data_IF_189812401044
#
_entry.id   IF_189812401044
#
_cell.length_a   1.000
_cell.length_b   1.000
_cell.length_c   1.000
_cell.angle_alpha   90.00
_cell.angle_beta   90.00
_cell.angle_gamma   90.00
#
_symmetry.space_group_name_H-M   'P 1'
#
loop_
_entity.id
_entity.type
_entity.pdbx_description
1 polymer ?
#
# COMPACT_ATOMS: atom_id res chain seq x y z
N UNK A 1 9.19 42.91 -31.79
CA UNK A 1 7.87 42.48 -32.53
C UNK A 1 7.20 42.56 -31.46
N UNK A 2 6.01 42.46 -31.00
CA UNK A 2 5.09 42.40 -29.98
C UNK A 2 5.23 40.36 -29.71
N UNK A 3 5.01 40.31 -28.58
CA UNK A 3 4.10 38.98 -27.96
C UNK A 3 3.00 39.09 -28.56
N UNK A 4 2.42 37.37 -28.66
CA UNK A 4 1.05 37.20 -28.77
C UNK A 4 0.92 36.26 -27.72
N UNK A 5 0.58 37.02 -26.32
CA UNK A 5 -0.14 35.95 -25.68
C UNK A 5 -1.52 36.45 -25.43
N UNK A 6 -2.91 35.46 -25.90
CA UNK A 6 -4.39 35.90 -25.57
C UNK A 6 -4.75 34.82 -26.51
N UNK A 7 -5.20 33.85 -25.72
CA UNK A 7 -6.60 33.03 -25.64
C UNK A 7 -6.18 31.92 -24.51
N UNK A 8 -7.01 32.54 -22.99
CA UNK A 8 -7.44 31.93 -22.05
C UNK A 8 -8.24 32.67 -21.25
N UNK A 9 -9.49 33.06 -21.50
CA UNK A 9 -10.19 33.91 -20.70
C UNK A 9 -11.16 32.72 -20.12
N UNK A 10 -11.65 32.64 -19.05
CA UNK A 10 -12.34 32.43 -17.89
C UNK A 10 -13.57 31.32 -18.55
N UNK A 11 -12.81 29.66 -17.53
CA UNK A 11 -13.92 28.78 -16.89
C UNK A 11 -14.36 29.68 -15.05
N UNK A 12 -15.37 30.08 -15.43
CA UNK A 12 -15.66 30.12 -13.93
C UNK A 12 -16.24 29.02 -13.38
N UNK A 13 -15.45 28.57 -12.45
CA UNK A 13 -14.87 27.41 -11.58
C UNK A 13 -16.01 28.29 -10.37
N UNK A 14 -17.19 27.71 -10.51
CA UNK A 14 -18.39 27.20 -9.16
C UNK A 14 -17.28 26.63 -7.95
N UNK A 15 -16.76 27.44 -7.02
CA UNK A 15 -16.58 26.69 -6.27
C UNK A 15 -17.15 26.52 -5.54
N UNK A 16 -18.39 25.54 -5.49
CA UNK A 16 -18.78 24.78 -4.12
C UNK A 16 -18.32 24.21 -3.11
N UNK A 17 -17.85 25.41 -2.11
CA UNK A 17 -17.38 25.16 -1.27
C UNK A 17 -17.80 24.22 -0.30
N UNK A 18 -17.59 23.12 -0.80
CA UNK A 18 -17.62 21.55 -0.01
C UNK A 18 -16.98 21.94 1.65
N UNK A 19 -17.99 21.89 2.52
CA UNK A 19 -17.25 22.42 4.05
C UNK A 19 -16.46 21.34 4.10
N UNK A 20 -15.10 22.38 4.49
CA UNK A 20 -14.14 21.63 5.04
C UNK A 20 -14.17 20.69 6.83
N UNK A 21 -14.49 19.37 6.32
CA UNK A 21 -14.60 19.10 7.63
C UNK A 21 -13.36 18.58 8.19
N UNK A 22 -12.67 19.06 8.93
CA UNK A 22 -11.58 18.53 9.62
C UNK A 22 -12.00 17.54 10.41
N UNK A 23 -11.24 16.67 10.08
CA UNK A 23 -11.63 15.29 10.19
C UNK A 23 -11.04 14.96 11.57
N UNK A 24 -11.32 15.13 12.81
CA UNK A 24 -11.41 14.57 14.39
C UNK A 24 -10.24 13.66 14.18
N UNK A 25 -8.86 13.51 14.99
CA UNK A 25 -8.28 12.92 14.81
C UNK A 25 -8.59 11.41 15.64
N UNK A 26 -8.44 10.27 14.97
CA UNK A 26 -9.20 9.07 15.49
C UNK A 26 -8.51 9.05 16.80
N UNK A 27 -9.76 8.52 17.85
CA UNK A 27 -9.32 8.15 19.06
C UNK A 27 -8.59 7.00 19.75
N UNK A 28 -7.41 7.56 19.73
CA UNK A 28 -6.39 6.31 20.47
C UNK A 28 -6.47 5.76 21.89
N UNK A 29 -7.20 6.26 22.82
CA UNK A 29 -7.49 6.17 24.08
C UNK A 29 -8.08 4.81 24.31
N UNK A 30 -8.57 4.42 23.31
CA UNK A 30 -9.20 3.11 23.13
C UNK A 30 -8.16 1.94 23.37
N UNK A 31 -6.51 2.44 22.52
CA UNK A 31 -5.36 1.33 22.84
C UNK A 31 -5.37 1.29 24.09
N UNK A 32 -5.43 2.39 25.14
CA UNK A 32 -4.81 1.66 26.48
C UNK A 32 -5.70 0.52 27.16
N UNK A 33 -6.82 0.62 26.36
CA UNK A 33 -8.26 -0.58 27.41
C UNK A 33 -7.62 -1.93 26.72
N UNK A 34 -6.72 -1.56 25.90
CA UNK A 34 -6.74 -3.19 25.47
C UNK A 34 -5.76 -4.21 25.88
N UNK A 35 -6.61 -4.89 27.49
CA UNK A 35 -6.21 -6.73 27.96
C UNK A 35 -5.17 -6.07 29.08
N UNK A 36 -4.94 -7.00 29.87
CA UNK A 36 -3.73 -7.41 30.75
C UNK A 36 -2.24 -7.30 30.10
N UNK A 37 -1.64 -7.05 30.41
CA UNK A 37 -0.39 -7.63 29.87
C UNK A 37 0.18 -9.06 30.00
N UNK A 38 -0.33 -9.60 28.75
CA UNK A 38 0.92 -10.95 29.17
C UNK A 38 2.47 -10.48 29.59
N UNK A 39 2.93 -10.78 30.77
CA UNK A 39 4.30 -10.82 30.98
C UNK A 39 4.91 -11.57 30.01
N UNK A 40 6.10 -10.77 29.82
CA UNK A 40 6.69 -11.02 28.60
C UNK A 40 6.17 -10.49 26.62
N UNK A 41 5.22 -9.84 26.58
CA UNK A 41 5.06 -9.57 25.56
C UNK A 41 5.56 -7.97 25.58
N UNK A 42 6.87 -7.94 25.47
CA UNK A 42 7.71 -6.32 25.12
C UNK A 42 7.45 -6.27 23.48
N UNK A 43 7.01 -4.89 22.94
CA UNK A 43 7.74 -4.67 21.68
C UNK A 43 9.04 -4.54 21.66
N UNK A 44 9.50 -5.87 21.96
CA UNK A 44 10.88 -5.98 22.61
C UNK A 44 12.34 -6.38 22.01
N UNK A 45 11.96 -5.71 20.65
CA UNK A 45 13.19 -5.28 19.55
C UNK A 45 12.94 -4.13 18.77
N UNK A 46 13.18 -2.97 19.21
CA UNK A 46 13.51 -1.94 17.86
C UNK A 46 14.34 -2.44 16.94
N UNK A 47 15.70 -3.80 17.12
CA UNK A 47 15.57 -4.38 16.16
C UNK A 47 14.90 -5.49 14.99
N UNK A 48 13.42 -5.22 15.61
CA UNK A 48 12.49 -6.20 14.45
C UNK A 48 12.19 -5.22 13.30
N UNK A 49 11.93 -4.20 14.16
CA UNK A 49 11.06 -2.99 13.54
C UNK A 49 12.41 -2.30 12.49
N UNK A 50 13.23 -1.74 12.95
CA UNK A 50 15.15 -1.61 12.24
C UNK A 50 14.78 -2.08 11.01
N UNK A 51 15.04 -3.72 11.26
CA UNK A 51 15.10 -5.17 10.32
C UNK A 51 14.01 -4.70 9.05
N UNK A 52 12.94 -4.49 9.47
CA UNK A 52 11.63 -4.12 8.56
C UNK A 52 11.96 -2.97 7.65
N UNK A 53 12.40 -2.27 8.48
CA UNK A 53 12.83 -0.73 7.19
C UNK A 53 13.89 -1.18 6.63
N UNK A 54 15.13 -1.60 7.10
CA UNK A 54 16.59 -1.87 6.25
C UNK A 54 16.16 -2.76 5.03
N UNK A 55 15.42 -4.03 5.25
CA UNK A 55 15.38 -4.74 4.56
C UNK A 55 13.82 -3.65 3.47
N UNK A 56 13.00 -3.09 3.65
CA UNK A 56 12.21 -2.47 2.55
C UNK A 56 12.91 -1.49 1.71
N UNK A 57 14.07 -0.50 2.71
CA UNK A 57 15.10 0.15 1.43
C UNK A 57 15.91 -1.28 0.59
N UNK A 58 16.63 -1.82 1.23
CA UNK A 58 16.78 -3.20 0.32
C UNK A 58 16.34 -3.58 -0.94
N UNK A 59 14.64 -3.90 -0.82
CA UNK A 59 13.98 -4.46 -1.59
C UNK A 59 13.64 -2.65 -2.65
N UNK A 60 13.39 -1.79 -2.29
CA UNK A 60 12.95 -0.93 -2.77
C UNK A 60 14.29 -0.38 -3.98
N UNK A 61 15.75 -0.61 -3.41
CA UNK A 61 16.76 -0.57 -4.42
C UNK A 61 17.25 -1.39 -5.43
N UNK A 62 16.62 -3.00 -4.84
CA UNK A 62 16.71 -4.00 -5.73
C UNK A 62 16.31 -3.27 -7.07
N UNK A 63 17.38 -3.32 -8.05
CA UNK A 63 16.60 -3.42 -9.90
C UNK A 63 16.93 -4.87 -10.03
N UNK A 64 15.85 -5.71 -11.01
CA UNK A 64 16.21 -6.79 -11.63
C UNK A 64 15.21 -6.66 -12.13
N UNK A 65 15.12 -7.44 -13.35
CA UNK A 65 13.76 -8.08 -14.36
C UNK A 65 12.93 -9.24 -13.76
N UNK A 66 13.63 -10.15 -13.00
CA UNK A 66 12.74 -11.48 -12.54
C UNK A 66 13.76 -11.67 -11.22
N UNK A 67 13.95 -13.11 -10.59
CA UNK A 67 13.56 -13.26 -9.65
C UNK A 67 14.04 -14.73 -9.23
N UNK A 68 14.62 -15.61 -8.87
CA UNK A 68 15.33 -17.08 -8.86
C UNK A 68 16.42 -17.63 -9.38
N UNK A 69 16.88 -18.33 -9.08
CA UNK A 69 18.10 -19.08 -9.90
C UNK A 69 17.70 -19.14 -11.29
N UNK A 70 16.70 -19.78 -11.54
CA UNK A 70 16.82 -20.01 -13.27
C UNK A 70 15.64 -18.64 -14.01
N UNK A 71 15.75 -17.50 -13.13
CA UNK A 71 14.82 -16.10 -13.81
C UNK A 71 13.42 -16.53 -13.64
N UNK A 72 12.46 -17.46 -13.26
CA UNK A 72 11.23 -17.59 -13.36
C UNK A 72 10.21 -17.18 -12.76
N UNK A 73 10.48 -16.17 -11.83
CA UNK A 73 9.54 -15.93 -11.34
C UNK A 73 9.70 -14.38 -11.27
N UNK A 74 8.13 -13.69 -11.57
CA UNK A 74 8.00 -12.26 -11.14
C UNK A 74 8.69 -11.15 -10.42
N UNK A 75 9.34 -10.08 -10.77
CA UNK A 75 10.53 -9.28 -10.22
C UNK A 75 9.88 -8.80 -8.06
N UNK A 76 8.20 -9.06 -8.11
CA UNK A 76 8.21 -8.63 -6.55
C UNK A 76 8.38 -9.51 -6.19
N UNK A 77 8.54 -10.42 -6.19
CA UNK A 77 9.29 -12.06 -5.39
C UNK A 77 10.63 -11.86 -4.40
N UNK A 78 11.46 -10.14 -5.01
CA UNK A 78 12.86 -10.59 -3.81
C UNK A 78 13.20 -8.83 -4.63
N UNK A 79 12.33 -8.20 -5.22
CA UNK A 79 12.63 -6.97 -5.36
C UNK A 79 11.01 -5.38 -5.41
N UNK A 80 11.31 -4.35 -4.99
CA UNK A 80 10.29 -3.48 -4.49
C UNK A 80 9.60 -3.86 -3.49
N UNK A 81 8.32 -2.81 -3.20
CA UNK A 81 7.76 -2.94 -1.81
C UNK A 81 6.55 -2.77 -2.50
N UNK A 82 5.66 -3.70 -2.01
CA UNK A 82 4.05 -3.99 -2.34
C UNK A 82 2.98 -2.89 -1.23
N UNK A 83 2.52 -1.81 -1.45
CA UNK A 83 1.83 -0.89 -0.67
C UNK A 83 0.60 -0.73 -1.14
N UNK A 84 -0.06 -0.40 -0.23
CA UNK A 84 -1.31 0.47 -0.54
C UNK A 84 -1.94 1.31 0.19
N UNK A 85 -2.33 2.15 -0.54
CA UNK A 85 -2.93 3.99 0.27
C UNK A 85 -3.80 3.72 1.18
N UNK A 86 -3.77 4.17 2.05
CA UNK A 86 -5.13 3.58 3.31
C UNK A 86 -6.16 4.82 3.34
N UNK A 87 -7.28 5.27 3.38
CA UNK A 87 -8.28 6.20 3.43
C UNK A 87 -8.08 6.68 4.78
N UNK A 88 -8.07 7.97 4.85
CA UNK A 88 -7.48 8.78 6.58
C UNK A 88 -8.80 8.30 6.85
N UNK A 89 -10.06 7.88 6.91
CA UNK A 89 -11.19 7.90 7.66
C UNK A 89 -11.60 6.16 8.41
N UNK A 90 -10.02 5.40 7.57
CA UNK A 90 -10.44 3.56 7.88
C UNK A 90 -9.07 3.24 8.73
N UNK A 91 -9.51 2.74 9.80
CA UNK A 91 -8.13 2.10 10.81
C UNK A 91 -8.00 0.76 10.56
N UNK A 92 -9.31 0.25 9.84
CA UNK A 92 -9.80 -1.01 9.57
C UNK A 92 -8.85 -1.19 8.30
N UNK A 93 -7.46 -1.22 7.73
CA UNK A 93 -7.18 -1.37 6.58
C UNK A 93 -7.34 -2.56 5.54
N UNK A 94 -6.98 -3.90 6.78
CA UNK A 94 -7.73 -4.93 6.11
C UNK A 94 -9.14 -5.56 5.16
N UNK A 95 -10.01 -4.43 5.63
CA UNK A 95 -11.29 -4.52 4.97
C UNK A 95 -11.30 -3.63 3.73
N UNK A 96 -10.65 -4.95 2.86
CA UNK A 96 -10.38 -3.95 1.50
C UNK A 96 -9.28 -4.53 0.98
N UNK A 97 -9.09 -5.02 -0.43
CA UNK A 97 -7.57 -5.01 -0.75
C UNK A 97 -7.63 -6.11 -2.07
N UNK A 98 -7.13 -5.61 -3.07
CA UNK A 98 -7.46 -5.49 -4.65
C UNK A 98 -6.26 -5.33 -5.50
N UNK A 99 -6.40 -3.66 -5.45
CA UNK A 99 -5.51 -2.60 -5.89
C UNK A 99 -4.16 -2.05 -4.91
N UNK A 100 -2.84 -2.68 -4.80
CA UNK A 100 -1.81 -1.79 -4.63
C UNK A 100 -0.41 -1.31 -5.82
N UNK A 101 -0.14 -0.58 -4.72
CA UNK A 101 0.91 0.46 -5.40
C UNK A 101 2.57 -0.84 -5.39
N UNK A 102 3.28 -0.55 -6.97
CA UNK A 102 4.89 -1.48 -6.37
C UNK A 102 5.96 -0.19 -6.78
N UNK A 103 6.57 0.00 -5.76
CA UNK A 103 7.33 1.11 -5.33
C UNK A 103 8.32 0.27 -5.47
N UNK A 104 9.41 0.85 -6.58
CA UNK A 104 11.29 0.89 -6.96
C UNK A 104 11.34 2.15 -7.47
N UNK A 105 12.85 1.74 -6.95
CA UNK A 105 13.63 2.97 -7.00
C UNK A 105 13.78 3.42 -8.83
N UNK A 106 13.43 2.92 -9.94
CA UNK A 106 13.40 3.20 -11.14
C UNK A 106 12.39 3.22 -11.61
N UNK A 107 11.28 3.13 -10.71
CA UNK A 107 9.79 3.33 -11.37
C UNK A 107 9.41 4.53 -11.04
N UNK A 108 9.85 6.10 -10.76
CA UNK A 108 9.21 7.09 -10.86
C UNK A 108 7.83 6.88 -10.04
N UNK A 109 7.73 6.60 -8.60
CA UNK A 109 6.81 6.75 -7.68
C UNK A 109 7.03 7.29 -6.30
N UNK A 110 6.42 8.67 -6.94
CA UNK A 110 6.56 9.53 -5.94
C UNK A 110 5.95 9.78 -4.78
N UNK A 111 4.62 9.30 -4.97
CA UNK A 111 3.10 9.74 -4.42
C UNK A 111 2.40 8.29 -4.20
N UNK A 112 1.84 8.31 -3.06
CA UNK A 112 1.10 7.44 -2.90
C UNK A 112 -0.47 7.71 -3.75
N UNK A 113 -0.83 6.41 -4.19
CA UNK A 113 -2.26 6.43 -4.21
C UNK A 113 -3.22 7.57 -3.78
N UNK A 114 -3.46 8.93 -4.62
CA UNK A 114 -4.46 9.93 -4.55
C UNK A 114 -3.64 10.92 -2.86
N UNK A 115 -2.60 10.88 -3.55
CA UNK A 115 -2.04 11.46 -1.94
C UNK A 115 -2.06 11.13 -0.39
N UNK A 116 -2.40 10.22 -0.27
CA UNK A 116 -3.45 9.48 0.92
C UNK A 116 -1.70 9.20 2.09
N UNK A 117 -2.17 9.62 3.12
CA UNK A 117 -0.80 10.02 3.87
C UNK A 117 -0.43 9.03 4.94
N UNK A 118 -1.10 7.56 4.50
CA UNK A 118 -1.35 6.63 5.55
C UNK A 118 -1.42 5.67 4.49
N UNK A 119 -0.49 4.68 5.08
CA UNK A 119 -0.59 3.20 3.98
C UNK A 119 -0.03 1.63 4.93
N UNK A 120 -0.38 0.73 3.97
CA UNK A 120 0.36 -0.38 4.40
C UNK A 120 1.31 -1.28 3.53
N UNK A 121 2.32 -1.90 4.09
CA UNK A 121 2.85 -2.86 3.19
C UNK A 121 2.15 -4.48 3.68
N UNK A 122 2.22 -4.74 2.44
CA UNK A 122 2.65 -6.55 2.19
C UNK A 122 3.56 -7.01 1.72
N UNK A 123 3.97 -8.78 2.27
CA UNK A 123 4.57 -9.46 1.77
C UNK A 123 4.74 -9.68 0.16
N UNK A 124 5.39 -8.92 -0.69
CA UNK A 124 5.25 -9.73 -2.08
C UNK A 124 5.83 -10.62 -2.36
N UNK A 125 6.75 -11.26 -1.60
CA UNK A 125 7.07 -12.66 -1.95
C UNK A 125 6.12 -13.79 -1.85
N UNK A 126 5.57 -14.24 -2.55
CA UNK A 126 4.41 -15.35 -3.12
C UNK A 126 4.62 -16.41 -1.92
N UNK A 127 5.90 -16.87 -3.06
CA UNK A 127 6.57 -18.27 -2.00
C UNK A 127 6.89 -18.00 -0.31
N UNK A 128 6.81 -16.57 0.09
CA UNK A 128 6.85 -16.36 1.42
C UNK A 128 5.88 -16.80 2.10
N UNK A 129 5.38 -17.90 2.64
CA UNK A 129 4.22 -17.95 3.66
C UNK A 129 5.12 -16.82 4.90
N UNK A 130 3.82 -15.54 5.12
CA UNK A 130 4.92 -15.45 6.44
C UNK A 130 4.36 -16.15 7.74
N UNK A 131 4.99 -15.31 8.71
CA UNK A 131 5.41 -16.44 9.79
C UNK A 131 3.94 -17.55 10.29
N UNK A 132 3.11 -17.28 9.70
CA UNK A 132 1.83 -17.98 9.66
C UNK A 132 1.19 -18.75 8.63
N UNK A 133 2.17 -18.78 7.50
CA UNK A 133 1.43 -19.47 6.12
C UNK A 133 0.84 -18.85 5.41
N UNK A 134 0.65 -17.45 5.29
CA UNK A 134 -0.02 -16.44 4.59
C UNK A 134 0.55 -16.10 3.13
N UNK A 135 -0.29 -15.78 1.57
CA UNK A 135 0.43 -15.30 0.86
C UNK A 135 -0.54 -14.45 0.23
N UNK A 136 -0.01 -13.51 -0.72
CA UNK A 136 -0.61 -12.56 -1.81
C UNK A 136 -0.37 -13.46 -3.26
N UNK A 137 -1.67 -13.24 -3.75
CA UNK A 137 -1.74 -13.90 -5.00
C UNK A 137 -1.90 -12.74 -6.48
N UNK A 138 -1.09 -12.66 -6.46
CA UNK A 138 -0.88 -11.48 -8.00
C UNK A 138 -1.32 -12.38 -9.11
N UNK A 139 -2.18 -10.82 -9.58
CA UNK A 139 -3.23 -11.54 -10.80
C UNK A 139 -2.48 -10.73 -12.09
N UNK A 140 -2.89 -9.69 -11.76
CA UNK A 140 -2.14 -8.86 -13.13
C UNK A 140 -1.42 -7.00 -12.62
N UNK A 141 -1.00 -6.27 -13.58
CA UNK A 141 -0.41 -5.41 -13.35
C UNK A 141 -0.70 -4.14 -14.26
N UNK A 142 -0.44 -2.93 -14.22
CA UNK A 142 -0.71 -2.05 -15.00
C UNK A 142 0.55 -1.07 -14.63
N UNK A 143 0.91 -0.82 -16.15
CA UNK A 143 1.94 0.15 -15.42
C UNK A 143 1.21 2.24 -15.45
N UNK A 144 0.00 2.33 -15.35
CA UNK A 144 -0.47 3.77 -14.73
C UNK A 144 -1.71 3.09 -13.80
N UNK A 145 -2.42 3.50 -13.47
CA UNK A 145 -4.34 3.15 -12.80
C UNK A 145 -4.44 2.92 -13.61
N UNK A 146 -5.03 1.25 -13.44
CA UNK A 146 -5.47 0.58 -14.23
C UNK A 146 -7.53 0.48 -14.61
N UNK A 147 -7.80 2.32 -13.28
CA UNK A 147 -9.05 2.18 -13.80
C UNK A 147 -9.59 1.35 -13.46
N UNK A 148 -9.80 0.29 -12.32
CA UNK A 148 -9.85 -0.98 -12.26
C UNK A 148 -11.30 -0.58 -11.58
N UNK A 149 -12.02 0.88 -11.15
CA UNK A 149 -12.85 0.65 -11.09
C UNK A 149 -14.09 0.39 -12.16
N UNK A 150 -13.78 0.82 -13.52
CA UNK A 150 -14.24 0.40 -14.84
C UNK A 150 -14.26 -1.10 -15.01
N UNK A 151 -13.44 -1.49 -14.44
CA UNK A 151 -13.60 -3.33 -14.84
C UNK A 151 -14.41 -4.11 -13.87
N UNK A 152 -14.04 -5.69 -14.33
CA UNK A 152 -15.03 -6.38 -13.50
C UNK A 152 -14.34 -6.58 -12.18
N UNK A 153 -14.81 -6.33 -10.87
CA UNK A 153 -14.25 -6.14 -9.58
C UNK A 153 -14.48 -8.04 -8.89
N UNK A 154 -15.31 -8.54 -10.27
CA UNK A 154 -15.45 -10.48 -9.58
C UNK A 154 -14.31 -11.00 -10.52
N UNK A 155 -14.19 -12.09 -10.25
CA UNK A 155 -12.96 -12.69 -11.03
C UNK A 155 -12.55 -12.40 -12.43
N UNK A 156 -11.84 -12.17 -12.94
CA UNK A 156 -10.54 -11.81 -12.77
C UNK A 156 -10.13 -11.13 -12.02
N UNK A 157 -10.82 -9.94 -11.06
CA UNK A 157 -10.36 -8.76 -9.93
C UNK A 157 -10.07 -7.89 -10.71
N UNK A 158 -10.67 -7.09 -11.86
CA UNK A 158 -10.06 -5.72 -12.04
C UNK A 158 -9.06 -6.16 -13.59
N UNK A 159 -8.74 -7.80 -13.73
CA UNK A 159 -7.77 -7.91 -14.60
C UNK A 159 -9.05 -8.11 -15.84
N UNK A 160 -9.79 -7.45 -16.37
CA UNK A 160 -10.73 -7.63 -17.19
C UNK A 160 -10.73 -6.54 -18.70
N UNK A 161 -11.56 -6.48 -19.73
CA UNK A 161 -11.70 -5.28 -20.29
C UNK A 161 -12.58 -4.27 -19.43
N UNK A 162 -12.09 -2.82 -19.94
CA UNK A 162 -12.82 -2.06 -18.81
C UNK A 162 -14.80 -1.75 -20.00
N UNK A 163 -15.20 -1.49 -19.14
CA UNK A 163 -16.79 -1.05 -19.37
C UNK A 163 -16.83 0.10 -20.29
N UNK A 164 -15.99 0.66 -20.18
CA UNK A 164 -15.79 1.89 -21.41
C UNK A 164 -15.18 1.75 -22.93
N UNK A 165 -14.53 0.24 -22.92
CA UNK A 165 -14.43 -0.20 -23.96
C UNK A 165 -15.00 -2.08 -23.82
N UNK A 166 -15.98 -2.17 -24.00
CA UNK A 166 -16.34 -3.70 -23.63
C UNK A 166 -16.17 -4.33 -24.53
N UNK A 167 -15.46 -4.43 -26.16
CA UNK A 167 -15.53 -4.96 -27.15
C UNK A 167 -13.47 -5.25 -27.50
N UNK A 168 -12.57 -4.43 -26.50
CA UNK A 168 -11.72 -5.07 -26.52
C UNK A 168 -11.25 -5.63 -25.61
N UNK A 169 -10.11 -6.89 -25.99
CA UNK A 169 -9.71 -7.76 -24.62
C UNK A 169 -8.78 -6.68 -23.21
N UNK A 170 -8.77 -6.94 -22.08
CA UNK A 170 -8.25 -6.34 -20.94
C UNK A 170 -7.20 -6.84 -20.90
N UNK A 171 -6.42 -8.05 -21.66
CA UNK A 171 -4.82 -8.63 -21.52
C UNK A 171 -4.34 -8.10 -22.80
N UNK A 172 -3.35 -7.91 -22.13
CA UNK A 172 -2.54 -7.42 -23.40
C UNK A 172 -1.67 -8.74 -24.40
N UNK A 173 -1.59 -9.82 -23.52
CA UNK A 173 -1.52 -10.74 -24.29
C UNK A 173 -2.23 -11.21 -25.47
N UNK A 174 -3.94 -11.31 -24.94
CA UNK A 174 -4.78 -11.39 -26.05
C UNK A 174 -4.67 -10.45 -27.29
N UNK A 175 -4.52 -9.20 -26.83
CA UNK A 175 -4.43 -8.19 -27.63
C UNK A 175 -3.33 -8.22 -28.35
N UNK A 176 -2.48 -9.79 -28.61
CA UNK A 176 -1.13 -9.64 -28.80
C UNK A 176 0.29 -8.51 -28.90
N UNK A 177 -0.06 -7.93 -27.42
CA UNK A 177 1.16 -6.94 -26.87
C UNK A 177 1.88 -7.53 -26.68
N UNK A 178 3.00 -7.74 -27.18
CA UNK A 178 4.23 -8.76 -26.26
C UNK A 178 5.64 -7.92 -26.33
N UNK A 179 5.94 -6.45 -26.51
CA UNK A 179 7.09 -6.37 -26.09
C UNK A 179 6.68 -4.52 -25.82
N UNK A 180 7.60 -3.79 -26.01
CA UNK A 180 7.17 -2.44 -25.30
C UNK A 180 7.11 -1.35 -25.91
N UNK A 181 7.15 -1.45 -27.83
CA UNK A 181 7.03 -0.83 -28.75
C UNK A 181 5.51 -0.62 -29.11
N UNK A 182 4.77 -2.02 -29.10
CA UNK A 182 3.37 -2.36 -29.32
C UNK A 182 2.76 -2.30 -28.09
N UNK A 183 3.28 -2.07 -26.75
CA UNK A 183 2.06 -1.77 -26.00
C UNK A 183 2.52 0.24 -25.77
N UNK A 184 3.44 0.85 -26.11
CA UNK A 184 3.51 2.65 -26.45
C UNK A 184 2.30 2.34 -27.62
N UNK A 185 2.75 1.96 -28.76
CA UNK A 185 1.83 2.02 -29.74
C UNK A 185 -0.16 1.79 -29.35
N UNK A 186 -0.46 0.62 -28.62
CA UNK A 186 -1.91 0.85 -28.30
C UNK A 186 -1.78 2.01 -26.54
N UNK A 187 -1.14 1.93 -26.47
CA UNK A 187 -1.65 3.00 -24.72
C UNK A 187 -2.08 4.30 -25.25
N UNK A 188 -0.55 4.83 -26.69
CA UNK A 188 -1.44 6.45 -27.51
C UNK A 188 -1.87 6.13 -28.20
N UNK A 189 -3.07 5.13 -28.75
CA UNK A 189 -4.44 5.29 -29.51
C UNK A 189 -4.93 6.69 -28.61
N UNK A 190 -5.27 6.33 -27.26
CA UNK A 190 -5.99 7.35 -26.70
C UNK A 190 -4.98 8.44 -26.27
N UNK A 191 -5.42 9.78 -26.62
CA UNK A 191 -5.10 10.67 -25.97
C UNK A 191 -5.14 11.15 -24.84
N UNK A 192 -4.05 11.87 -23.96
CA UNK A 192 -3.94 12.52 -22.75
C UNK A 192 -5.37 13.08 -22.51
N UNK A 193 -5.87 14.39 -23.65
CA UNK A 193 -7.20 14.85 -23.54
C UNK A 193 -8.35 14.38 -23.39
N UNK A 194 -8.20 12.79 -23.40
CA UNK A 194 -9.39 12.01 -23.27
C UNK A 194 -9.26 11.95 -21.65
N UNK A 195 -9.06 12.17 -20.55
CA UNK A 195 -9.60 11.60 -19.32
C UNK A 195 -9.02 10.36 -19.00
N UNK A 196 -9.70 9.85 -17.98
CA UNK A 196 -9.83 8.36 -17.59
C UNK A 196 -9.87 7.38 -18.58
N UNK A 197 -10.19 7.56 -19.88
CA UNK A 197 -10.31 6.93 -21.17
C UNK A 197 -8.89 6.29 -21.28
N UNK A 198 -7.99 7.24 -21.18
CA UNK A 198 -7.02 6.56 -21.79
C UNK A 198 -6.49 5.54 -21.04
N UNK A 199 -6.52 5.65 -19.66
CA UNK A 199 -6.13 4.68 -18.33
C UNK A 199 -7.06 3.28 -18.37
N UNK A 200 -8.63 3.95 -19.16
CA UNK A 200 -9.39 2.59 -18.85
C UNK A 200 -9.01 1.67 -20.39
N UNK A 201 -8.44 2.40 -21.45
CA UNK A 201 -7.86 1.54 -22.21
C UNK A 201 -7.07 0.83 -22.42
N UNK A 202 -5.86 0.86 -21.46
CA UNK A 202 -4.52 0.67 -21.51
C UNK A 202 -5.27 -1.13 -21.33
N UNK A 203 -4.27 -1.81 -21.71
CA UNK A 203 -4.33 -3.69 -21.31
C UNK A 203 -3.52 -4.04 -19.82
N UNK A 204 -4.08 -5.04 -19.08
CA UNK A 204 -3.34 -5.97 -18.00
C UNK A 204 -1.87 -6.56 -18.44
N UNK A 205 -1.39 -6.64 -17.78
CA UNK A 205 0.17 -7.79 -17.66
C UNK A 205 -0.21 -8.62 -16.91
N UNK A 206 0.02 -10.12 -17.06
CA UNK A 206 0.06 -11.11 -16.45
C UNK A 206 0.78 -10.55 -15.25
N UNK A 207 0.43 -10.74 -13.70
CA UNK A 207 1.49 -10.95 -12.70
C UNK A 207 1.25 -12.09 -11.95
N UNK A 208 0.86 -13.13 -12.13
CA UNK A 208 1.08 -14.79 -11.34
C UNK A 208 2.33 -15.21 -11.37
N UNK A 209 2.55 -15.94 -10.36
CA UNK A 209 3.89 -16.09 -9.74
C UNK A 209 4.45 -17.27 -11.29
N UNK A 210 3.35 -17.95 -11.52
CA UNK A 210 4.04 -19.04 -12.04
C UNK A 210 3.43 -19.05 -13.77
N UNK A 211 3.15 -17.76 -14.29
CA UNK A 211 3.37 -17.63 -16.03
C UNK A 211 3.94 -16.20 -16.24
N UNK A 212 3.45 -15.29 -15.04
CA UNK A 212 3.69 -13.39 -15.53
C UNK A 212 4.91 -13.36 -15.50
N UNK A 213 5.60 -13.80 -15.39
CA UNK A 213 7.12 -13.61 -15.46
C UNK A 213 8.02 -12.42 -16.54
N UNK A 214 7.56 -12.96 -17.70
CA UNK A 214 7.94 -11.88 -19.36
C UNK A 214 7.03 -10.89 -18.70
N UNK A 215 5.60 -11.06 -18.52
CA UNK A 215 4.49 -9.97 -18.49
C UNK A 215 4.66 -8.73 -17.73
N UNK A 216 4.90 -9.18 -16.58
CA UNK A 216 5.14 -8.15 -15.23
C UNK A 216 6.75 -7.60 -16.21
N UNK A 217 7.65 -8.56 -16.31
CA UNK A 217 8.76 -7.94 -16.81
C UNK A 217 8.69 -6.49 -17.80
N UNK A 218 7.59 -7.26 -18.95
CA UNK A 218 6.97 -6.18 -19.47
C UNK A 218 6.46 -4.99 -18.82
N UNK A 219 5.59 -5.30 -18.10
CA UNK A 219 4.70 -4.17 -17.36
C UNK A 219 6.07 -3.19 -16.68
N UNK A 220 7.19 -3.64 -15.93
CA UNK A 220 7.95 -2.93 -15.87
C UNK A 220 9.01 -1.66 -16.69
N UNK A 221 9.23 -2.59 -17.89
CA UNK A 221 10.00 -1.67 -18.94
C UNK A 221 8.32 -0.38 -19.54
N UNK A 222 7.72 -1.29 -19.71
CA UNK A 222 6.36 0.13 -19.95
C UNK A 222 6.52 1.27 -18.90
N UNK A 223 6.44 0.65 -17.55
CA UNK A 223 6.22 2.03 -16.64
C UNK A 223 7.53 2.72 -16.53
N UNK A 224 9.33 2.28 -17.02
CA UNK A 224 9.84 2.88 -17.16
C UNK A 224 10.04 4.03 -18.42
N UNK A 225 8.86 3.68 -19.34
CA UNK A 225 9.33 4.16 -20.79
C UNK A 225 7.99 5.43 -20.39
N UNK A 226 7.71 6.02 -19.87
CA UNK A 226 6.66 7.00 -19.31
C UNK A 226 7.06 8.18 -19.41
N UNK A 227 6.82 9.24 -19.96
CA UNK A 227 6.88 10.29 -19.18
C UNK A 227 5.66 11.03 -18.30
N UNK A 228 6.16 10.77 -16.96
CA UNK A 228 4.79 10.78 -16.09
C UNK A 228 4.85 12.59 -16.25
N UNK A 229 5.70 13.57 -16.42
CA UNK A 229 5.40 14.77 -16.76
C UNK A 229 4.30 15.38 -17.80
N UNK A 230 3.98 14.39 -18.35
CA UNK A 230 2.77 14.55 -19.74
C UNK A 230 1.37 13.86 -19.66
N UNK A 231 1.75 12.94 -18.16
CA UNK A 231 0.57 12.46 -17.93
C UNK A 231 -0.18 13.07 -16.72
N UNK A 232 -1.64 12.49 -16.88
CA UNK A 232 -2.56 13.08 -15.81
C UNK A 232 -2.05 12.78 -14.74
N UNK A 233 -2.01 13.69 -13.80
CA UNK A 233 -1.67 13.44 -12.26
C UNK A 233 -2.18 12.07 -11.23
N UNK A 234 -3.25 12.29 -11.02
CA UNK A 234 -4.38 11.62 -10.82
C UNK A 234 -4.14 9.97 -11.28
N UNK A 235 -3.95 9.64 -11.99
CA UNK A 235 -3.51 8.27 -12.82
C UNK A 235 -2.35 7.62 -13.19
N UNK A 236 -0.96 8.87 -12.59
CA UNK A 236 -0.03 8.06 -12.91
C UNK A 236 0.80 7.27 -12.06
N UNK A 237 0.18 6.80 -10.92
CA UNK A 237 0.62 5.76 -9.92
C UNK A 237 0.35 4.38 -10.66
N UNK A 238 1.48 3.34 -10.63
CA UNK A 238 1.27 2.08 -10.81
C UNK A 238 0.14 1.22 -10.35
N UNK A 239 0.21 -0.11 -10.66
CA UNK A 239 -1.23 -0.68 -9.93
C UNK A 239 -0.52 -2.25 -10.33
N UNK A 240 -0.67 -2.86 -9.43
CA UNK A 240 -0.84 -4.49 -9.22
C UNK A 240 -1.73 -5.13 -8.68
N UNK A 241 -2.19 -5.76 -9.18
CA UNK A 241 -3.26 -6.78 -8.66
C UNK A 241 -3.31 -7.90 -7.69
N UNK A 242 -4.10 -7.99 -6.62
CA UNK A 242 -4.14 -9.32 -6.11
C UNK A 242 -5.51 -10.02 -5.75
N UNK A 243 -6.11 -10.84 -5.85
CA UNK A 243 -6.86 -11.77 -5.47
C UNK A 243 -7.44 -11.15 -3.71
N UNK A 244 -8.52 -10.60 -3.70
CA UNK A 244 -9.07 -10.01 -2.58
C UNK A 244 -9.40 -11.35 -1.53
N UNK A 245 -9.07 -10.67 -0.05
CA UNK A 245 -8.88 -11.39 0.74
C UNK A 245 -10.42 -11.54 0.99
N UNK A 246 -11.86 -10.93 0.88
CA UNK A 246 -12.66 -10.57 1.38
C UNK A 246 -13.35 -12.49 1.20
N UNK A 247 -13.15 -13.16 -0.12
CA UNK A 247 -13.24 -14.59 0.06
C UNK A 247 -12.81 -15.15 1.47
N UNK A 248 -12.08 -14.87 2.01
CA UNK A 248 -11.62 -15.35 3.41
C UNK A 248 -11.95 -14.63 4.81
N UNK A 249 -13.19 -13.82 4.19
CA UNK A 249 -13.81 -13.40 5.48
C UNK A 249 -13.06 -11.98 6.25
N UNK A 250 -12.24 -10.90 5.21
CA UNK A 250 -11.73 -10.12 5.71
C UNK A 250 -11.63 -10.16 6.81
N UNK A 251 -10.18 -11.18 7.69
CA UNK A 251 -9.41 -11.34 9.02
C UNK A 251 -8.43 -10.64 8.77
N UNK A 252 -8.18 -9.89 9.75
CA UNK A 252 -6.54 -9.08 9.64
C UNK A 252 -5.31 -10.23 9.85
N UNK A 253 -5.68 -11.50 10.06
CA UNK A 253 -4.79 -12.83 10.48
C UNK A 253 -4.70 -13.31 8.65
N UNK A 254 -5.29 -12.56 7.77
CA UNK A 254 -5.14 -13.54 6.10
C UNK A 254 -4.27 -12.83 5.65
N UNK A 255 -4.00 -11.31 5.91
CA UNK A 255 -2.89 -10.60 5.02
C UNK A 255 -1.74 -10.71 5.63
N UNK A 256 -0.64 -11.17 4.41
CA UNK A 256 1.13 -10.92 4.88
C UNK A 256 0.93 -9.34 5.23
N UNK A 257 0.60 -8.39 5.85
CA UNK A 257 1.52 -7.34 6.28
C UNK A 257 2.63 -7.49 6.84
N UNK A 258 3.47 -6.31 6.60
CA UNK A 258 4.96 -6.16 7.01
C UNK A 258 5.15 -5.24 8.16
N UNK A 259 3.99 -3.62 7.33
CA UNK A 259 4.33 -2.50 8.54
C UNK A 259 2.95 -1.85 8.08
N UNK A 260 3.05 -1.15 8.80
CA UNK A 260 1.97 0.17 8.50
C UNK A 260 3.20 1.56 8.20
N UNK A 261 2.62 2.48 7.23
CA UNK A 261 3.22 3.36 6.68
C UNK A 261 2.59 5.16 6.78
N UNK A 262 3.22 5.74 7.45
CA UNK A 262 2.93 7.13 7.55
C UNK A 262 4.15 7.86 6.54
N UNK A 263 3.41 9.11 5.63
CA UNK A 263 4.38 9.93 5.39
C UNK A 263 3.85 11.75 5.63
N UNK A 264 4.91 12.22 5.59
CA UNK A 264 4.69 13.83 5.90
C UNK A 264 3.31 14.79 5.10
N UNK A 265 3.47 14.08 3.54
CA UNK A 265 2.46 14.54 2.92
C UNK A 265 1.15 14.29 3.28
N UNK A 266 0.36 15.56 3.29
CA UNK A 266 -1.02 15.24 3.59
C UNK A 266 -1.81 16.92 2.66
N UNK A 267 -2.38 16.05 1.97
CA UNK A 267 -3.38 17.66 1.02
C UNK A 267 -4.70 18.14 1.83
N UNK A 268 -4.90 17.26 3.14
CA UNK A 268 -6.42 17.41 3.88
C UNK A 268 -5.80 18.14 5.35
N UNK A 269 -5.96 19.66 5.09
CA UNK A 269 -5.86 19.99 7.02
C UNK A 269 -6.63 19.32 7.71
N UNK A 270 -5.72 19.62 9.00
CA UNK A 270 -5.84 18.75 10.10
C UNK A 270 -5.92 16.96 10.35
N UNK A 271 -5.34 16.68 9.33
CA UNK A 271 -5.05 15.32 8.87
C UNK A 271 -4.01 15.11 10.29
N UNK A 272 -3.61 14.17 10.58
CA UNK A 272 -2.41 13.81 11.70
C UNK A 272 -1.72 12.36 11.13
N UNK A 273 -0.56 12.39 10.03
CA UNK A 273 -0.35 11.06 9.31
C UNK A 273 0.01 10.15 10.42
N UNK A 274 0.83 10.53 11.59
CA UNK A 274 1.28 9.60 12.64
C UNK A 274 -0.06 9.04 12.99
N UNK A 275 -0.85 9.75 13.79
CA UNK A 275 -1.28 9.52 14.12
C UNK A 275 -2.80 8.43 14.27
N UNK A 276 -3.08 8.50 12.76
CA UNK A 276 -3.87 7.20 11.59
C UNK A 276 -2.87 6.32 11.70
N UNK A 277 -1.55 6.75 11.45
CA UNK A 277 -1.06 5.21 11.78
C UNK A 277 -0.72 4.59 13.11
N UNK A 278 -1.21 5.24 14.21
CA UNK A 278 -0.93 4.69 15.42
C UNK A 278 -2.49 3.98 15.57
N UNK A 279 -3.27 4.48 14.98
CA UNK A 279 -4.73 4.19 14.85
C UNK A 279 -5.22 3.07 14.39
N UNK A 280 -4.37 2.81 13.05
CA UNK A 280 -4.30 1.12 12.13
C UNK A 280 -3.71 0.34 13.06
N UNK A 281 -2.46 0.46 13.64
CA UNK A 281 -1.53 0.03 14.48
C UNK A 281 -2.37 -0.73 15.35
N UNK A 282 -2.92 0.13 16.47
CA UNK A 282 -4.21 -0.62 17.63
C UNK A 282 -5.06 -1.36 16.80
N UNK A 283 -5.73 -0.65 15.81
CA UNK A 283 -6.86 -1.75 15.43
C UNK A 283 -6.45 -3.57 15.34
N UNK A 284 -5.31 -2.89 14.12
CA UNK A 284 -4.60 -4.32 13.86
C UNK A 284 -4.28 -5.43 14.89
N UNK A 285 -3.96 -4.72 16.18
CA UNK A 285 -3.55 -5.39 17.37
C UNK A 285 -4.84 -5.89 18.07
N UNK A 286 -5.48 -5.45 18.19
CA UNK A 286 -7.18 -5.17 18.43
C UNK A 286 -7.49 -6.54 17.91
N UNK A 287 -7.34 -6.59 16.55
CA UNK A 287 -8.29 -7.47 15.51
C UNK A 287 -7.41 -9.03 15.59
N UNK A 288 -6.50 -9.25 16.26
CA UNK A 288 -5.40 -10.01 16.26
C UNK A 288 -4.69 -10.95 17.39
N UNK A 289 -6.00 -10.47 18.21
CA UNK A 289 -5.42 -10.92 19.89
C UNK A 289 -5.95 -12.19 20.05
N UNK A 290 -5.33 -13.23 20.13
CA UNK A 290 -5.88 -14.41 20.55
C UNK A 290 -6.39 -14.43 22.07
N UNK A 291 -7.79 -15.46 21.95
CA UNK A 291 -8.35 -15.32 23.29
C UNK A 291 -8.22 -16.57 23.93
N UNK A 292 -7.68 -17.76 23.55
CA UNK A 292 -7.22 -18.66 23.89
C UNK A 292 -6.82 -19.15 25.72
N UNK A 293 -7.60 -19.50 26.42
CA UNK A 293 -7.45 -19.41 27.53
C UNK A 293 -7.58 -18.29 28.73
N UNK A 294 -6.56 -17.96 29.65
CA UNK A 294 -6.49 -16.73 30.83
C UNK A 294 -5.82 -15.56 30.09
N UNK A 295 -4.74 -15.76 28.91
CA UNK A 295 -3.93 -14.94 28.48
C UNK A 295 -4.32 -13.98 27.00
N UNK A 296 -4.37 -13.11 27.06
CA UNK A 296 -4.29 -11.99 25.93
C UNK A 296 -3.45 -12.14 25.15
N UNK A 297 -2.89 -12.89 24.24
CA UNK A 297 -1.66 -12.59 23.48
C UNK A 297 -1.68 -11.70 22.43
N UNK A 298 -0.71 -11.01 22.38
CA UNK A 298 -0.64 -10.31 21.31
C UNK A 298 0.69 -10.71 19.86
N UNK A 299 -0.39 -11.84 18.92
CA UNK A 299 0.28 -12.54 18.12
C UNK A 299 1.40 -11.65 17.10
N UNK A 300 1.16 -11.04 16.99
CA UNK A 300 1.20 -10.15 15.45
C UNK A 300 1.65 -8.59 15.56
N UNK A 301 2.94 -7.90 16.83
CA UNK A 301 3.18 -6.52 16.22
C UNK A 301 3.70 -6.47 14.61
N UNK A 302 2.73 -5.18 14.30
CA UNK A 302 3.46 -4.42 12.94
C UNK A 302 4.11 -3.24 13.22
N UNK A 303 5.06 -2.93 12.92
CA UNK A 303 6.01 -1.71 13.09
C UNK A 303 5.06 -0.58 12.45
N UNK A 304 4.87 0.36 12.92
CA UNK A 304 5.06 1.90 12.30
C UNK A 304 6.43 2.45 11.51
N UNK A 305 6.25 2.68 9.99
CA UNK A 305 7.42 3.24 9.14
C UNK A 305 6.94 4.53 8.85
N UNK A 306 7.85 5.00 9.35
CA UNK A 306 7.80 6.48 8.33
C UNK A 306 8.27 6.31 6.83
N UNK A 307 7.60 7.03 5.77
CA UNK A 307 8.62 6.63 4.45
C UNK A 307 8.48 8.47 4.08
N UNK A 308 9.84 8.55 3.85
CA UNK A 308 10.65 9.75 3.43
C UNK A 308 10.31 10.06 1.51
N UNK A 309 9.24 10.49 1.01
CA UNK A 309 9.04 10.35 0.03
C UNK A 309 9.62 11.88 -0.72
N UNK A 310 9.73 12.98 -0.18
CA UNK A 310 10.07 14.09 -0.38
C UNK A 310 11.63 13.95 -0.65
N UNK A 311 12.60 13.08 -0.08
CA UNK A 311 13.80 12.87 -0.63
C UNK A 311 13.82 12.26 -1.47
N UNK A 312 12.82 10.70 -1.50
CA UNK A 312 12.84 10.45 -3.57
C UNK A 312 12.76 11.22 -4.17
N UNK A 313 11.65 12.44 -3.99
CA UNK A 313 11.23 13.63 -5.00
C UNK A 313 12.62 14.50 -5.26
N UNK A 314 13.48 14.74 -4.35
CA UNK A 314 14.40 15.30 -4.56
C UNK A 314 15.90 14.65 -4.93
N UNK A 315 15.68 13.33 -5.42
CA UNK A 315 17.12 12.69 -5.58
C UNK A 315 18.04 12.09 -4.33
N UNK A 316 17.39 12.59 -3.34
CA UNK A 316 18.36 12.28 -1.64
C UNK A 316 18.06 11.12 -1.19
N UNK A 317 19.13 10.63 0.42
CA UNK A 317 19.11 9.84 0.76
C UNK A 317 18.84 8.33 0.19
N UNK A 318 20.08 7.64 0.30
CA UNK A 318 19.84 6.03 0.21
C UNK A 318 18.79 5.43 1.69
N UNK A 319 18.51 5.91 2.34
CA UNK A 319 17.40 5.16 3.36
C UNK A 319 16.00 5.91 3.84
N UNK A 320 14.59 5.76 2.79
CA UNK A 320 13.79 6.44 2.64
C UNK A 320 12.37 5.23 3.88
N UNK A 321 12.79 4.48 4.02
CA UNK A 321 12.13 3.82 4.94
C UNK A 321 12.49 4.21 6.15
N UNK A 322 12.05 4.40 7.01
CA UNK A 322 12.60 4.49 9.04
C UNK A 322 12.04 4.30 9.67
N UNK A 323 12.30 3.44 10.89
CA UNK A 323 11.58 2.97 11.64
C UNK A 323 12.37 4.04 12.90
N UNK A 324 11.41 4.45 13.57
CA UNK A 324 11.40 4.90 14.63
C UNK A 324 10.53 4.48 15.82
N UNK A 325 11.32 4.38 17.13
CA UNK A 325 10.57 3.77 18.54
C UNK A 325 9.93 4.71 19.12
N UNK A 326 10.12 6.19 18.78
CA UNK A 326 8.97 7.54 19.58
C UNK A 326 7.11 7.17 18.45
N UNK A 327 7.73 6.66 17.41
CA UNK A 327 6.19 6.88 16.78
C UNK A 327 5.49 5.83 17.48
N UNK A 328 5.76 4.64 17.26
CA UNK A 328 5.11 3.27 18.25
C UNK A 328 3.91 3.64 18.90
N UNK A 329 2.68 3.06 19.17
CA UNK A 329 1.98 2.70 19.81
C UNK A 329 2.66 2.19 21.12
N UNK A 330 2.82 2.95 22.42
CA UNK A 330 2.92 1.98 24.07
C UNK A 330 1.83 2.07 24.35
N UNK A 331 1.73 1.09 24.99
CA UNK A 331 1.08 0.24 25.17
C UNK A 331 1.27 0.09 26.99
N UNK A 332 0.22 1.16 27.39
CA UNK A 332 0.55 1.31 28.81
C UNK A 332 0.11 -0.17 29.45
N UNK A 333 1.36 -0.83 30.06
CA UNK A 333 1.25 -2.17 30.43
C UNK A 333 2.48 -2.04 31.52
N UNK A 334 1.99 -1.60 32.65
CA UNK A 334 2.62 -2.15 34.22
C UNK A 334 3.72 -0.49 34.64
N UNK A 335 2.77 0.54 35.17
CA UNK A 335 3.00 0.91 36.14
C UNK A 335 2.05 0.62 37.36
N UNK A 336 2.07 -0.52 37.70
CA UNK A 336 1.78 -0.61 39.44
C UNK A 336 1.29 -2.24 39.35
N UNK A 337 2.28 -2.92 39.97
CA UNK A 337 1.98 -4.28 40.95
C UNK A 337 3.18 -4.66 41.59
N UNK A 338 3.51 -4.20 42.96
CA UNK A 338 4.10 -5.34 43.62
C UNK A 338 2.92 -6.05 44.04
N UNK A 339 2.92 -7.60 44.11
CA UNK A 339 1.63 -8.42 44.46
C UNK A 339 2.24 -8.89 46.53
N UNK A 340 1.59 -9.83 46.74
CA UNK A 340 0.91 -9.62 48.41
C UNK A 340 1.27 -10.32 49.64
N UNK A 341 1.17 -10.10 50.79
CA UNK A 341 1.09 -10.65 52.30
C UNK A 341 0.66 -9.80 53.19
N UNK A 342 -0.64 -9.91 54.07
CA UNK A 342 -0.85 -10.94 54.66
C UNK A 342 -2.48 -10.60 55.22
N UNK A 343 -3.26 -11.19 55.35
CA UNK A 343 -4.53 -11.15 56.52
C UNK A 343 -3.94 -11.21 57.42
N UNK A 344 -4.37 -10.23 59.14
CA UNK A 344 -5.07 -10.91 59.49
C UNK A 344 -5.84 -9.63 60.38
N UNK A 345 -7.42 -10.45 60.52
CA UNK A 345 -8.23 -9.36 61.88
C UNK A 345 -7.83 -10.27 62.69
N UNK A 346 -7.97 -9.06 64.19
CA UNK A 346 -8.91 -9.29 65.16
C UNK A 346 -9.29 -7.66 66.10
N UNK A 347 -9.57 -7.43 66.05
CA UNK A 347 -10.95 -7.10 67.11
C UNK A 347 -9.71 -7.49 68.71
N UNK A 348 -9.21 -6.32 69.04
CA UNK A 348 -10.03 -5.90 70.41
C UNK A 348 -10.24 -4.68 70.45
#
# INVERSE_FOLDING_TARGET
>A
MKLKFKKYLSILISFISIPLFALNPPDISACAKVGKPIAGVIYKNPKVGKLIADRLNKRFYTIVSECGTHFSTPAYECSGVIIRSNSPDKTKFWEGGESFSYLRSDLNTYTLFKNRPTAYVINGRGSYKNPYGKQAFFTCAYPTDGYTVSRQSRYPYGCTESNLFPKIPGKCSTRKITNLEQWKADFNKISVENGEKRYAHQCSFNASRSSGTKEFELNLQARKSLNLNQEIYDFIHNEIIIKPWSEAGYKPQHIPVEAIIYTDFSTNPGVHPLRYAQAMQCSYIKATIDNRGTEKRVKYPIPIIYLDLESLRLGGRKNIFMYRERDQVKTKMFESLHPPALYFLKMI
#
